data_IF_769671711970
#
_entry.id   IF_769671711970
#
_cell.length_a   1.000
_cell.length_b   1.000
_cell.length_c   1.000
_cell.angle_alpha   90.00
_cell.angle_beta   90.00
_cell.angle_gamma   90.00
#
_symmetry.space_group_name_H-M   'P 1'
#
loop_
_entity.id
_entity.type
_entity.pdbx_description
1 polymer ?
#
# COMPACT_ATOMS: atom_id res chain seq x y z
N UNK A 1 1.45 3.78 -49.70
CA UNK A 1 2.60 3.57 -49.38
C UNK A 1 2.64 4.54 -48.17
N UNK A 2 2.99 4.02 -46.74
CA UNK A 2 4.06 4.89 -46.22
C UNK A 2 3.74 4.22 -44.47
N UNK A 3 4.18 2.79 -44.47
CA UNK A 3 3.77 1.81 -43.80
C UNK A 3 5.02 1.45 -43.28
N UNK A 4 6.47 2.16 -43.43
CA UNK A 4 7.75 1.42 -43.18
C UNK A 4 8.38 2.50 -42.07
N UNK A 5 7.76 3.40 -41.33
CA UNK A 5 9.09 4.71 -41.41
C UNK A 5 8.60 4.62 -39.51
N UNK A 6 7.77 4.25 -38.70
CA UNK A 6 7.46 4.57 -37.46
C UNK A 6 7.71 3.31 -36.66
N UNK A 7 9.24 2.11 -36.75
CA UNK A 7 9.50 1.18 -36.01
C UNK A 7 11.18 1.94 -35.62
N UNK A 8 11.39 2.78 -35.32
CA UNK A 8 12.90 3.23 -35.37
C UNK A 8 13.06 4.45 -34.45
N UNK A 9 12.07 5.16 -33.64
CA UNK A 9 12.43 6.18 -32.35
C UNK A 9 11.61 5.48 -31.70
N UNK A 10 11.54 4.49 -30.81
CA UNK A 10 11.63 4.16 -29.45
C UNK A 10 12.48 3.44 -28.79
N UNK A 11 13.33 3.66 -28.89
CA UNK A 11 14.38 3.80 -27.53
C UNK A 11 14.28 5.36 -26.78
N UNK A 12 14.47 4.89 -25.60
CA UNK A 12 14.13 5.95 -24.65
C UNK A 12 12.47 6.51 -23.87
N UNK A 13 12.08 5.23 -24.20
CA UNK A 13 10.42 5.02 -23.10
C UNK A 13 10.65 4.08 -22.12
N UNK A 14 10.93 2.94 -22.48
CA UNK A 14 11.43 2.13 -21.44
C UNK A 14 12.58 2.77 -20.10
N UNK A 15 12.35 2.64 -19.23
CA UNK A 15 12.92 2.73 -18.19
C UNK A 15 14.27 1.52 -18.25
N UNK A 16 15.49 1.58 -18.65
CA UNK A 16 16.00 0.59 -18.60
C UNK A 16 16.66 0.02 -17.36
N UNK A 17 17.02 0.83 -16.20
CA UNK A 17 17.18 0.50 -15.22
C UNK A 17 15.82 -0.60 -13.89
N UNK A 18 15.10 -1.08 -14.61
CA UNK A 18 13.59 -1.36 -14.07
C UNK A 18 14.00 -2.67 -14.46
N UNK A 19 14.43 -2.98 -15.81
CA UNK A 19 13.84 -4.29 -17.25
C UNK A 19 15.07 -5.18 -16.40
N UNK A 20 16.02 -4.61 -16.01
CA UNK A 20 17.07 -5.82 -16.06
C UNK A 20 18.18 -4.52 -14.52
N UNK A 21 16.75 -5.46 -13.92
CA UNK A 21 17.80 -5.74 -11.78
C UNK A 21 18.83 -6.22 -11.96
N UNK A 22 20.02 -5.11 -10.98
CA UNK A 22 21.07 -5.41 -10.52
C UNK A 22 21.19 -6.95 -9.43
N UNK A 23 21.89 -7.87 -10.03
CA UNK A 23 22.10 -9.03 -9.35
C UNK A 23 23.60 -9.61 -8.15
N UNK A 24 23.29 -9.60 -7.15
CA UNK A 24 24.70 -9.51 -6.44
C UNK A 24 25.72 -10.74 -6.95
N UNK A 25 27.15 -10.87 -7.19
CA UNK A 25 27.79 -11.61 -8.38
C UNK A 25 27.81 -11.86 -9.46
N UNK A 26 26.48 -10.84 -9.70
CA UNK A 26 26.61 -10.84 -11.47
C UNK A 26 27.44 -9.17 -12.37
N UNK A 27 27.50 -9.40 -13.12
CA UNK A 27 27.46 -7.89 -14.10
C UNK A 27 26.23 -8.17 -15.34
N UNK A 28 25.58 -7.54 -15.50
CA UNK A 28 24.81 -7.06 -16.86
C UNK A 28 24.93 -6.12 -17.83
N UNK A 29 24.47 -6.65 -18.98
CA UNK A 29 24.38 -6.11 -19.81
C UNK A 29 23.18 -6.05 -20.67
N UNK A 30 22.44 -5.07 -21.18
CA UNK A 30 21.08 -4.61 -21.27
C UNK A 30 21.27 -4.92 -22.97
N UNK A 31 20.30 -5.18 -23.97
CA UNK A 31 19.77 -5.27 -24.88
C UNK A 31 20.95 -6.66 -26.06
N UNK A 32 21.56 -7.36 -25.23
CA UNK A 32 22.17 -8.36 -25.14
C UNK A 32 22.16 -9.65 -24.82
N UNK A 33 22.33 -10.79 -25.12
CA UNK A 33 22.33 -12.03 -25.51
C UNK A 33 23.59 -13.00 -25.98
N UNK A 34 23.37 -14.18 -25.34
CA UNK A 34 24.70 -15.19 -25.99
C UNK A 34 23.58 -16.29 -27.00
N UNK A 35 22.99 -16.50 -28.15
CA UNK A 35 22.38 -16.93 -28.26
C UNK A 35 22.98 -18.63 -28.81
N UNK A 36 22.32 -19.46 -28.49
CA UNK A 36 22.53 -21.13 -28.87
C UNK A 36 23.31 -22.17 -27.98
N UNK A 37 23.81 -21.28 -26.66
CA UNK A 37 24.06 -22.15 -25.72
C UNK A 37 23.16 -22.40 -24.39
N UNK A 38 21.86 -22.29 -24.55
CA UNK A 38 21.29 -22.56 -23.81
C UNK A 38 21.60 -23.68 -22.83
N UNK A 39 21.70 -23.73 -21.58
CA UNK A 39 21.58 -25.10 -20.94
C UNK A 39 19.70 -25.26 -19.56
N UNK A 40 19.54 -24.31 -19.94
CA UNK A 40 18.35 -24.73 -19.51
C UNK A 40 17.34 -23.52 -19.75
N UNK A 41 15.85 -23.10 -20.06
CA UNK A 41 15.46 -22.48 -20.73
C UNK A 41 13.92 -22.30 -19.80
N UNK A 42 13.45 -21.60 -18.82
CA UNK A 42 12.20 -21.26 -18.54
C UNK A 42 10.76 -20.20 -18.92
N UNK A 43 9.89 -20.37 -19.24
CA UNK A 43 8.81 -19.25 -19.76
C UNK A 43 8.49 -18.28 -18.81
N UNK A 44 8.58 -18.77 -17.40
CA UNK A 44 8.02 -17.81 -16.11
C UNK A 44 9.42 -18.17 -14.82
N UNK A 45 10.43 -17.15 -14.93
CA UNK A 45 11.35 -17.51 -14.07
C UNK A 45 11.51 -16.06 -13.74
N UNK A 46 12.02 -15.43 -12.43
CA UNK A 46 12.08 -14.10 -11.78
C UNK A 46 13.75 -13.92 -11.87
N UNK A 47 14.62 -13.35 -12.04
CA UNK A 47 15.90 -12.45 -12.69
C UNK A 47 16.89 -13.35 -11.60
N UNK A 48 16.34 -13.02 -9.85
CA UNK A 48 16.66 -13.48 -8.92
C UNK A 48 16.78 -15.48 -8.61
N UNK A 49 15.81 -16.18 -9.20
CA UNK A 49 15.28 -17.33 -9.36
C UNK A 49 16.21 -17.87 -10.30
N UNK A 50 17.05 -17.31 -12.14
CA UNK A 50 17.56 -17.49 -12.76
C UNK A 50 19.07 -17.06 -12.20
N UNK A 51 19.48 -16.34 -11.42
CA UNK A 51 20.88 -16.30 -10.80
C UNK A 51 20.69 -17.11 -9.49
N UNK A 52 20.18 -17.38 -8.96
CA UNK A 52 20.12 -18.65 -7.83
C UNK A 52 20.81 -19.89 -8.83
N UNK A 53 20.19 -20.51 -9.86
CA UNK A 53 20.57 -21.54 -10.19
C UNK A 53 21.57 -21.53 -11.17
N UNK A 54 21.94 -20.38 -12.01
CA UNK A 54 23.07 -20.31 -12.60
C UNK A 54 24.33 -20.14 -11.45
N UNK A 55 24.30 -19.85 -10.22
CA UNK A 55 25.01 -19.82 -9.54
C UNK A 55 25.33 -21.31 -9.16
N UNK A 56 24.43 -22.25 -8.90
CA UNK A 56 24.64 -23.72 -8.13
C UNK A 56 24.75 -24.58 -9.21
N UNK A 57 24.51 -23.87 -10.81
CA UNK A 57 25.38 -24.92 -11.63
C UNK A 57 26.80 -24.86 -12.27
N UNK A 58 27.78 -25.63 -11.86
CA UNK A 58 29.00 -25.31 -11.97
C UNK A 58 29.31 -25.32 -13.60
N UNK A 59 28.10 -25.36 -14.81
CA UNK A 59 28.51 -25.35 -15.73
C UNK A 59 27.81 -23.88 -16.35
N UNK A 60 26.93 -23.20 -15.67
CA UNK A 60 26.35 -21.95 -15.85
C UNK A 60 27.33 -20.25 -15.81
N UNK A 61 27.65 -20.57 -16.80
CA UNK A 61 28.63 -19.10 -16.80
C UNK A 61 27.55 -17.52 -16.98
N UNK A 62 26.52 -17.42 -17.37
CA UNK A 62 25.54 -16.63 -17.47
C UNK A 62 24.38 -17.06 -17.85
N UNK A 63 23.45 -15.86 -18.00
CA UNK A 63 21.75 -16.27 -17.89
C UNK A 63 21.43 -15.21 -18.59
N UNK A 64 20.21 -15.25 -19.56
CA UNK A 64 19.51 -14.39 -20.11
C UNK A 64 18.40 -14.03 -19.19
N UNK A 65 17.73 -13.37 -19.24
CA UNK A 65 16.30 -13.15 -19.12
C UNK A 65 15.64 -12.01 -20.01
N UNK A 66 14.36 -12.30 -20.37
CA UNK A 66 13.94 -11.32 -21.44
C UNK A 66 12.19 -11.68 -21.21
N UNK A 67 11.31 -10.49 -21.90
CA UNK A 67 9.84 -10.87 -22.11
C UNK A 67 9.37 -11.65 -22.75
N UNK A 68 8.74 -13.19 -22.61
CA UNK A 68 8.37 -13.86 -23.95
C UNK A 68 7.04 -12.65 -24.42
N UNK A 69 7.11 -12.87 -26.05
CA UNK A 69 6.54 -12.32 -26.75
C UNK A 69 4.99 -13.27 -26.85
N UNK A 70 4.37 -14.06 -26.07
CA UNK A 70 3.81 -14.89 -26.31
C UNK A 70 2.76 -15.30 -25.24
N UNK A 71 3.68 -15.10 -24.32
CA UNK A 71 2.64 -15.05 -22.70
C UNK A 71 2.92 -14.09 -22.03
N UNK A 72 3.58 -12.89 -22.45
CA UNK A 72 3.74 -11.41 -21.75
C UNK A 72 4.91 -11.74 -20.31
N UNK A 73 5.52 -13.38 -20.26
CA UNK A 73 6.16 -13.28 -19.00
C UNK A 73 7.42 -13.19 -19.17
N UNK A 74 8.52 -12.92 -17.90
CA UNK A 74 9.38 -13.14 -17.64
C UNK A 74 10.42 -14.64 -17.86
N UNK A 75 10.75 -14.64 -19.02
CA UNK A 75 11.23 -15.72 -19.06
C UNK A 75 13.00 -15.40 -19.17
N UNK A 76 13.76 -16.82 -19.25
CA UNK A 76 15.04 -16.99 -19.13
C UNK A 76 15.77 -18.23 -19.20
N UNK A 77 17.02 -18.10 -19.54
CA UNK A 77 17.69 -19.35 -20.09
C UNK A 77 19.40 -19.59 -19.76
N UNK A 78 19.71 -20.29 -18.75
CA UNK A 78 21.21 -20.42 -18.20
C UNK A 78 21.95 -20.71 -19.50
N UNK A 79 23.48 -20.54 -19.53
CA UNK A 79 23.83 -20.31 -20.23
C UNK A 79 25.52 -21.22 -20.03
N UNK A 80 25.91 -21.94 -20.83
CA UNK A 80 27.43 -22.96 -20.68
C UNK A 80 28.36 -21.25 -21.24
N UNK A 81 28.14 -20.54 -21.59
CA UNK A 81 29.09 -19.10 -22.07
C UNK A 81 29.01 -18.24 -21.61
N UNK A 82 29.75 -17.06 -21.25
CA UNK A 82 29.24 -15.39 -20.82
C UNK A 82 29.51 -14.73 -22.46
N UNK A 83 30.37 -15.41 -23.33
CA UNK A 83 30.77 -14.59 -24.64
C UNK A 83 30.72 -16.00 -25.74
N UNK A 84 30.53 -15.72 -26.83
CA UNK A 84 30.41 -14.07 -27.69
C UNK A 84 28.85 -13.29 -27.26
N UNK A 85 28.68 -12.60 -27.04
CA UNK A 85 27.47 -11.86 -27.30
C UNK A 85 27.16 -10.99 -27.81
N UNK A 86 26.21 -11.07 -28.63
CA UNK A 86 24.98 -10.74 -29.73
C UNK A 86 24.02 -9.52 -29.43
N UNK A 87 23.70 -8.41 -29.85
CA UNK A 87 22.58 -7.25 -29.80
C UNK A 87 21.09 -8.55 -29.50
N UNK A 88 20.30 -8.08 -29.13
CA UNK A 88 19.24 -8.75 -28.65
C UNK A 88 18.57 -7.69 -27.68
N UNK A 89 16.97 -7.17 -28.41
CA UNK A 89 17.00 -5.85 -28.06
C UNK A 89 15.37 -6.77 -27.11
N UNK A 90 15.70 -5.55 -25.69
CA UNK A 90 14.77 -6.25 -24.84
C UNK A 90 15.29 -7.04 -23.44
N UNK A 91 16.04 -8.23 -24.16
CA UNK A 91 17.15 -8.85 -23.35
C UNK A 91 18.13 -8.28 -22.15
N UNK A 92 18.28 -9.48 -21.04
CA UNK A 92 19.18 -8.72 -20.15
C UNK A 92 20.28 -9.91 -20.30
N UNK A 93 21.45 -9.68 -20.54
CA UNK A 93 22.61 -10.90 -20.22
C UNK A 93 23.16 -10.61 -18.93
N UNK A 94 23.06 -11.66 -17.93
CA UNK A 94 23.74 -11.90 -16.40
C UNK A 94 25.30 -12.73 -16.42
N UNK A 95 26.01 -12.24 -16.45
CA UNK A 95 27.54 -12.70 -16.41
C UNK A 95 27.75 -12.80 -15.00
N UNK A 96 28.12 -13.98 -14.59
CA UNK A 96 28.77 -14.44 -14.01
C UNK A 96 29.86 -14.05 -13.27
N UNK A 97 30.10 -13.21 -11.93
CA UNK A 97 31.65 -12.64 -11.84
C UNK A 97 32.75 -13.79 -11.19
N UNK A 98 33.70 -13.58 -11.97
CA UNK A 98 34.40 -14.45 -11.57
C UNK A 98 35.71 -14.02 -10.50
N UNK A 99 36.54 -14.49 -9.39
CA UNK A 99 37.26 -14.22 -8.66
C UNK A 99 38.14 -13.69 -8.96
N UNK A 100 38.70 -13.43 -10.42
CA UNK A 100 40.08 -13.14 -11.20
C UNK A 100 39.25 -11.54 -11.64
N UNK A 101 38.36 -11.23 -11.96
CA UNK A 101 38.23 -9.94 -12.68
C UNK A 101 37.33 -9.11 -11.70
N UNK A 102 38.06 -7.93 -11.28
CA UNK A 102 37.75 -6.51 -10.59
C UNK A 102 36.43 -5.85 -11.31
N UNK A 103 34.94 -5.53 -10.54
CA UNK A 103 34.24 -5.02 -10.76
C UNK A 103 34.57 -3.57 -10.82
N UNK A 104 34.37 -2.99 -11.92
CA UNK A 104 34.85 -1.16 -12.37
C UNK A 104 33.08 -0.57 -12.60
N UNK A 105 33.22 0.99 -11.70
CA UNK A 105 32.85 1.67 -12.18
C UNK A 105 32.71 2.41 -13.22
N UNK A 106 31.06 2.34 -14.13
CA UNK A 106 31.27 2.98 -15.27
C UNK A 106 31.63 1.88 -16.80
N UNK A 107 31.68 0.57 -16.34
CA UNK A 107 32.18 -0.16 -17.11
C UNK A 107 31.36 -1.58 -16.95
N UNK A 108 30.49 -2.60 -18.01
CA UNK A 108 30.49 -3.95 -17.71
C UNK A 108 31.27 -4.64 -18.44
N UNK A 109 31.24 -5.83 -17.45
CA UNK A 109 32.42 -6.77 -17.66
C UNK A 109 32.03 -7.63 -18.27
N UNK A 110 32.65 -8.36 -19.23
CA UNK A 110 32.23 -9.80 -19.67
C UNK A 110 33.88 -10.48 -19.38
N UNK A 111 34.06 -11.56 -18.69
CA UNK A 111 34.99 -12.00 -17.49
C UNK A 111 35.21 -13.38 -19.40
N UNK A 112 36.27 -13.85 -19.18
CA UNK A 112 36.84 -14.75 -20.48
C UNK A 112 36.12 -14.49 -21.72
N UNK A 113 36.56 -12.97 -22.10
CA UNK A 113 36.07 -12.07 -23.31
C UNK A 113 37.38 -11.49 -24.04
N UNK A 114 37.26 -11.13 -25.21
CA UNK A 114 38.14 -9.97 -25.98
C UNK A 114 38.31 -9.84 -27.06
N UNK A 115 38.06 -8.33 -27.44
CA UNK A 115 38.01 -8.67 -28.94
C UNK A 115 39.45 -8.02 -29.38
N UNK A 116 39.98 -8.55 -30.60
CA UNK A 116 41.22 -8.46 -30.62
C UNK A 116 41.71 -7.50 -32.36
N UNK A 117 43.21 -6.95 -31.86
CA UNK A 117 43.19 -6.39 -32.85
C UNK A 117 42.65 -4.66 -33.00
N UNK A 118 42.11 -4.31 -31.85
CA UNK A 118 41.79 -2.51 -31.72
C UNK A 118 42.54 -2.20 -30.22
N UNK A 119 43.23 -2.20 -29.77
CA UNK A 119 44.15 -1.99 -28.87
C UNK A 119 44.83 -0.83 -29.12
N UNK A 120 44.57 0.23 -28.96
CA UNK A 120 45.27 1.89 -28.60
C UNK A 120 45.99 2.17 -27.73
N UNK A 121 45.98 1.52 -26.39
CA UNK A 121 46.77 2.05 -25.23
C UNK A 121 46.93 0.59 -24.30
N UNK A 122 48.21 -0.22 -24.20
CA UNK A 122 48.46 -0.67 -23.11
C UNK A 122 49.23 -0.36 -22.24
N UNK A 123 49.21 -0.18 -21.30
CA UNK A 123 50.27 -0.14 -19.98
C UNK A 123 50.26 -1.02 -18.71
N UNK A 124 51.06 -1.54 -18.27
CA UNK A 124 51.16 -2.32 -16.90
C UNK A 124 50.58 -1.60 -16.03
N UNK A 125 48.83 -1.80 -15.49
CA UNK A 125 48.46 -1.29 -14.78
C UNK A 125 47.48 -2.09 -14.35
N UNK A 126 46.66 -1.85 -13.20
CA UNK A 126 45.86 -2.51 -12.71
C UNK A 126 44.52 -2.23 -13.46
N UNK A 127 43.46 -3.04 -13.41
CA UNK A 127 42.16 -2.95 -14.11
C UNK A 127 41.53 -1.21 -13.59
N UNK A 128 41.59 -0.58 -12.62
CA UNK A 128 41.32 0.79 -12.15
C UNK A 128 42.10 1.72 -12.94
N UNK A 129 43.08 1.48 -13.25
CA UNK A 129 44.41 2.00 -14.21
C UNK A 129 43.87 2.20 -16.02
N UNK A 130 43.55 0.59 -16.38
CA UNK A 130 42.85 0.39 -17.25
C UNK A 130 41.63 1.56 -17.38
N UNK A 131 41.07 1.51 -16.33
CA UNK A 131 40.00 2.46 -16.39
C UNK A 131 39.75 4.07 -16.93
N UNK A 132 41.01 4.32 -15.82
CA UNK A 132 41.66 5.67 -16.02
C UNK A 132 42.08 5.95 -17.38
N UNK A 133 43.06 5.26 -17.73
CA UNK A 133 43.14 5.40 -19.39
C UNK A 133 42.13 5.41 -20.24
N UNK A 134 41.45 4.37 -20.26
CA UNK A 134 40.11 4.53 -20.90
C UNK A 134 39.33 5.86 -21.00
N UNK A 135 39.12 6.42 -19.61
CA UNK A 135 38.36 7.71 -19.55
C UNK A 135 39.01 8.81 -19.92
N UNK A 136 39.98 8.48 -20.14
CA UNK A 136 41.09 10.20 -20.69
C UNK A 136 40.84 9.81 -21.67
N UNK A 137 40.38 9.16 -22.81
CA UNK A 137 40.03 8.95 -24.12
C UNK A 137 38.56 8.98 -24.76
N UNK A 138 38.19 9.65 -25.65
CA UNK A 138 37.40 9.82 -26.08
C UNK A 138 36.99 9.02 -27.56
N UNK A 139 37.94 8.67 -28.13
CA UNK A 139 38.19 7.22 -28.98
C UNK A 139 37.99 5.53 -27.93
N UNK A 140 38.27 5.59 -26.91
CA UNK A 140 37.79 4.27 -25.93
C UNK A 140 36.73 4.21 -26.07
N UNK A 141 36.14 2.81 -25.93
CA UNK A 141 34.89 2.13 -26.21
C UNK A 141 34.81 1.23 -24.99
N UNK A 142 35.97 0.58 -24.64
CA UNK A 142 36.33 -0.64 -24.00
C UNK A 142 37.71 -0.62 -23.55
N UNK A 143 38.01 -1.50 -22.56
CA UNK A 143 39.25 -2.02 -22.41
C UNK A 143 39.43 -3.46 -22.01
N UNK A 144 40.83 -4.16 -22.12
CA UNK A 144 40.89 -5.29 -21.85
C UNK A 144 41.67 -5.35 -20.43
N UNK A 145 41.57 -6.44 -19.28
CA UNK A 145 42.56 -6.52 -18.32
C UNK A 145 43.08 -7.97 -18.02
N UNK A 146 44.33 -8.55 -18.15
CA UNK A 146 44.86 -9.38 -17.81
C UNK A 146 46.23 -9.85 -17.08
N UNK A 147 46.15 -10.80 -16.41
CA UNK A 147 47.33 -11.48 -15.71
C UNK A 147 48.68 -12.25 -16.48
N UNK A 148 49.62 -11.85 -16.71
CA UNK A 148 51.28 -12.77 -17.48
C UNK A 148 51.14 -13.42 -16.56
N UNK A 149 51.75 -15.00 -16.55
CA UNK A 149 52.51 -15.70 -15.82
C UNK A 149 53.66 -15.37 -15.04
N UNK A 150 54.44 -14.27 -15.12
CA UNK A 150 55.06 -13.28 -14.12
C UNK A 150 54.49 -12.48 -13.24
N UNK A 151 53.08 -12.40 -13.02
CA UNK A 151 51.91 -11.99 -12.19
C UNK A 151 52.03 -10.62 -12.62
N UNK A 152 52.88 -10.28 -13.70
CA UNK A 152 52.26 -8.47 -14.42
C UNK A 152 50.96 -8.27 -15.16
N UNK A 153 50.76 -7.19 -14.17
CA UNK A 153 48.83 -6.93 -14.81
C UNK A 153 48.89 -6.12 -16.16
N UNK A 154 48.59 -6.26 -17.40
CA UNK A 154 48.10 -5.07 -18.31
C UNK A 154 47.04 -4.93 -18.22
N UNK A 155 46.62 -3.37 -18.70
CA UNK A 155 45.64 -3.18 -19.14
C UNK A 155 45.72 -2.27 -20.60
N UNK A 156 44.70 -3.08 -21.66
CA UNK A 156 44.81 -2.43 -22.60
C UNK A 156 43.39 -1.64 -23.32
N UNK A 157 43.29 0.02 -23.51
CA UNK A 157 41.90 0.41 -23.90
C UNK A 157 42.03 0.22 -25.33
N UNK A 158 40.79 0.41 -25.78
CA UNK A 158 40.30 -0.38 -26.78
C UNK A 158 39.19 0.56 -27.94
N UNK A 159 39.30 0.46 -29.42
CA UNK A 159 38.41 1.02 -30.07
C UNK A 159 36.69 0.49 -30.33
N UNK A 160 36.80 -0.77 -29.89
CA UNK A 160 35.93 -1.51 -30.50
C UNK A 160 35.09 -2.28 -29.16
N UNK A 161 34.07 -2.37 -28.98
CA UNK A 161 33.39 -2.93 -27.19
C UNK A 161 32.90 -4.39 -28.18
N UNK A 162 32.56 -4.69 -28.94
CA UNK A 162 31.98 -5.79 -29.69
C UNK A 162 32.31 -5.82 -31.35
N UNK A 163 31.91 -7.38 -31.61
CA UNK A 163 31.10 -8.47 -31.24
C UNK A 163 32.76 -9.23 -30.20
N UNK A 164 32.82 -9.59 -29.66
CA UNK A 164 33.99 -10.19 -28.29
C UNK A 164 33.90 -11.67 -29.13
N UNK A 165 34.81 -11.92 -28.52
CA UNK A 165 35.85 -13.40 -29.02
C UNK A 165 36.14 -14.21 -27.38
N UNK A 166 36.12 -15.19 -27.52
CA UNK A 166 36.49 -16.09 -25.74
C UNK A 166 37.97 -15.86 -26.24
N UNK A 167 38.26 -15.47 -24.79
CA UNK A 167 39.76 -15.23 -24.62
C UNK A 167 39.85 -15.78 -22.73
N UNK A 168 40.12 -16.82 -22.34
CA UNK A 168 40.00 -16.97 -21.14
C UNK A 168 41.67 -16.35 -20.33
N UNK A 169 40.82 -16.01 -19.25
CA UNK A 169 41.76 -14.87 -18.14
C UNK A 169 41.70 -13.75 -18.75
N UNK A 170 41.07 -13.37 -19.48
CA UNK A 170 41.04 -12.00 -19.97
C UNK A 170 39.44 -11.20 -19.09
N UNK A 171 39.91 -9.89 -18.67
CA UNK A 171 38.88 -9.35 -18.39
C UNK A 171 38.29 -8.46 -19.19
N UNK A 172 37.09 -8.12 -19.86
CA UNK A 172 36.98 -7.19 -20.69
C UNK A 172 35.88 -6.45 -20.20
N UNK A 173 36.11 -5.03 -20.50
CA UNK A 173 35.05 -3.72 -19.72
C UNK A 173 34.47 -3.14 -21.24
N UNK A 174 33.67 -2.88 -20.99
CA UNK A 174 32.83 -2.28 -22.09
C UNK A 174 32.20 -0.94 -21.36
N UNK A 175 32.60 0.02 -21.72
CA UNK A 175 32.45 1.41 -21.09
C UNK A 175 31.19 1.92 -21.39
N UNK A 176 30.51 2.01 -20.12
CA UNK A 176 29.14 2.53 -20.67
C UNK A 176 28.81 3.63 -21.14
N UNK A 177 28.49 4.08 -22.12
CA UNK A 177 28.10 5.01 -22.90
C UNK A 177 26.72 5.76 -22.38
N UNK A 178 27.04 6.59 -21.20
CA UNK A 178 25.77 7.33 -20.82
C UNK A 178 25.49 8.12 -22.12
N UNK A 179 24.44 7.54 -22.89
CA UNK A 179 23.56 7.86 -23.80
C UNK A 179 23.78 9.85 -24.42
N UNK A 180 24.67 10.25 -25.14
CA UNK A 180 24.65 11.41 -25.72
C UNK A 180 23.08 11.68 -26.36
N UNK A 181 22.90 12.91 -25.66
CA UNK A 181 21.71 13.61 -26.27
C UNK A 181 21.89 13.96 -28.00
N UNK A 182 20.50 13.32 -28.05
CA UNK A 182 20.48 14.10 -29.64
C UNK A 182 19.85 15.43 -29.82
N UNK A 183 20.46 16.00 -30.16
CA UNK A 183 20.44 17.10 -30.80
C UNK A 183 19.31 18.60 -30.42
N UNK A 184 19.42 19.37 -29.69
CA UNK A 184 19.16 20.28 -28.56
C UNK A 184 17.66 20.71 -29.25
N UNK A 185 17.23 21.02 -30.51
CA UNK A 185 16.53 21.51 -31.20
C UNK A 185 15.32 20.73 -31.02
N UNK A 186 15.49 19.08 -31.61
CA UNK A 186 14.47 18.25 -32.04
C UNK A 186 14.37 17.69 -30.12
N UNK A 187 15.19 17.67 -29.46
CA UNK A 187 14.88 17.08 -27.71
C UNK A 187 14.36 18.17 -27.19
N UNK A 188 14.52 19.40 -27.37
CA UNK A 188 13.42 20.56 -26.46
C UNK A 188 11.90 20.33 -26.90
N UNK A 189 12.06 20.39 -28.04
CA UNK A 189 10.53 20.00 -28.86
C UNK A 189 9.38 18.70 -28.05
N UNK A 190 10.31 18.21 -28.71
CA UNK A 190 9.76 16.59 -28.17
C UNK A 190 10.47 16.32 -26.70
N UNK A 191 11.10 16.83 -25.96
CA UNK A 191 10.78 17.00 -24.52
C UNK A 191 9.54 17.96 -23.49
N UNK A 192 9.52 19.35 -24.47
CA UNK A 192 8.28 20.31 -24.76
C UNK A 192 7.00 19.34 -24.39
N UNK A 193 6.82 18.51 -25.26
CA UNK A 193 5.89 17.68 -25.83
C UNK A 193 5.12 17.00 -24.92
N UNK A 194 6.33 15.83 -24.79
CA UNK A 194 6.70 14.56 -23.79
C UNK A 194 6.37 14.97 -22.57
N UNK A 195 6.63 16.55 -21.65
CA UNK A 195 6.15 17.15 -20.70
C UNK A 195 4.81 16.91 -20.74
N UNK A 196 4.34 17.94 -21.45
CA UNK A 196 3.54 18.42 -21.77
C UNK A 196 1.56 16.96 -21.37
N UNK A 197 2.54 16.11 -22.42
CA UNK A 197 1.60 15.25 -22.34
C UNK A 197 1.66 13.66 -20.93
N UNK A 198 3.08 14.11 -20.83
CA UNK A 198 3.32 13.26 -19.46
C UNK A 198 2.27 14.08 -18.14
N UNK A 199 2.70 15.27 -18.07
CA UNK A 199 1.71 16.06 -16.99
C UNK A 199 0.30 16.18 -17.29
N UNK A 200 0.04 16.35 -18.01
CA UNK A 200 -1.62 16.15 -18.70
C UNK A 200 -2.22 14.74 -18.13
N UNK A 201 -1.59 13.71 -18.74
CA UNK A 201 -1.68 12.08 -18.21
C UNK A 201 -1.86 12.18 -16.47
N UNK A 202 -1.03 12.71 -15.97
CA UNK A 202 -1.05 12.13 -14.35
C UNK A 202 -1.05 12.98 -13.85
N UNK A 203 -2.09 15.07 -14.21
CA UNK A 203 -2.82 15.55 -13.68
C UNK A 203 -4.09 14.88 -14.12
N UNK A 204 -4.27 14.30 -14.58
CA UNK A 204 -5.53 13.85 -15.31
C UNK A 204 -5.90 12.26 -14.45
N UNK A 205 -4.98 11.56 -13.98
CA UNK A 205 -5.25 9.99 -13.74
C UNK A 205 -5.28 10.80 -12.10
N UNK A 206 -4.10 11.63 -11.62
CA UNK A 206 -4.04 11.42 -10.15
C UNK A 206 -5.13 12.38 -9.74
N UNK A 207 -6.04 13.60 -10.37
CA UNK A 207 -7.22 14.06 -9.89
C UNK A 207 -8.52 13.22 -10.04
N UNK A 208 -8.16 12.38 -11.30
CA UNK A 208 -9.25 11.32 -10.87
C UNK A 208 -9.35 10.07 -9.64
N UNK A 209 -8.36 9.95 -9.91
CA UNK A 209 -7.86 8.93 -9.04
C UNK A 209 -8.05 9.23 -7.59
N UNK A 210 -7.52 10.63 -7.27
CA UNK A 210 -7.63 11.45 -6.33
C UNK A 210 -9.12 11.57 -5.37
N UNK A 211 -9.84 12.37 -6.38
CA UNK A 211 -11.32 12.37 -6.29
C UNK A 211 -11.79 11.25 -6.40
N UNK A 212 -12.15 10.21 -6.94
CA UNK A 212 -12.42 9.04 -6.65
C UNK A 212 -12.58 8.28 -4.91
N UNK A 213 -11.04 8.21 -5.31
CA UNK A 213 -10.75 7.59 -3.47
C UNK A 213 -11.13 8.26 -2.72
N UNK A 214 -10.87 9.68 -2.90
CA UNK A 214 -10.81 10.52 -1.27
C UNK A 214 -12.46 10.82 -1.57
N UNK A 215 -13.55 10.61 -2.74
CA UNK A 215 -14.17 11.32 -2.39
C UNK A 215 -15.41 9.45 -2.13
N UNK A 216 -15.33 8.48 -2.05
CA UNK A 216 -15.70 6.88 -1.97
C UNK A 216 -15.28 7.18 -0.65
N UNK A 217 -13.59 6.57 -0.31
CA UNK A 217 -13.27 6.45 0.92
C UNK A 217 -13.59 6.84 2.32
N UNK A 218 -14.20 8.50 2.23
CA UNK A 218 -14.00 9.87 2.83
C UNK A 218 -15.33 9.53 3.07
N UNK A 219 -16.16 9.31 2.02
CA UNK A 219 -18.07 9.18 2.17
C UNK A 219 -18.41 8.42 3.29
N UNK A 220 -18.11 7.07 2.59
CA UNK A 220 -17.81 6.23 3.43
C UNK A 220 -17.79 5.56 4.46
N UNK A 221 -16.59 5.82 4.56
CA UNK A 221 -15.50 6.27 6.35
C UNK A 221 -16.55 6.74 7.19
N UNK A 222 -16.69 8.43 6.70
CA UNK A 222 -17.12 8.96 7.61
C UNK A 222 -19.29 8.94 7.66
N UNK A 223 -19.49 8.45 6.96
CA UNK A 223 -20.65 7.80 7.06
C UNK A 223 -20.95 6.86 7.72
N UNK A 224 -20.45 5.74 7.27
CA UNK A 224 -20.63 4.81 8.59
C UNK A 224 -19.65 4.99 9.57
N UNK A 225 -19.09 5.72 9.84
CA UNK A 225 -18.28 5.72 10.99
C UNK A 225 -19.25 7.15 11.86
N UNK A 226 -19.65 7.79 11.29
CA UNK A 226 -20.88 8.74 11.86
C UNK A 226 -22.31 8.28 12.02
N UNK A 227 -22.84 7.29 11.29
CA UNK A 227 -23.80 6.92 11.74
C UNK A 227 -24.34 6.06 12.43
N UNK A 228 -22.96 4.54 12.89
CA UNK A 228 -22.71 3.87 13.51
C UNK A 228 -22.07 4.21 15.32
N UNK A 229 -21.00 5.64 15.12
CA UNK A 229 -20.84 5.87 16.65
C UNK A 229 -21.91 6.75 17.14
N UNK A 230 -22.54 7.59 16.42
CA UNK A 230 -23.68 8.41 16.57
C UNK A 230 -25.10 7.81 17.62
N UNK A 231 -25.53 6.82 16.27
CA UNK A 231 -26.17 5.81 17.03
C UNK A 231 -26.38 5.11 17.79
N UNK A 232 -25.26 4.46 17.74
CA UNK A 232 -24.55 3.52 19.35
C UNK A 232 -24.81 4.61 20.37
N UNK A 233 -24.05 5.46 20.56
CA UNK A 233 -23.91 6.62 21.42
C UNK A 233 -25.00 7.20 21.97
N UNK A 234 -25.79 7.77 20.77
CA UNK A 234 -27.42 7.91 20.97
C UNK A 234 -28.17 7.36 21.71
N UNK A 235 -28.23 6.34 21.12
CA UNK A 235 -28.69 4.86 21.73
C UNK A 235 -28.37 4.58 22.74
N UNK A 236 -27.39 4.24 23.37
CA UNK A 236 -27.42 3.67 24.14
C UNK A 236 -27.52 4.78 25.65
N UNK A 237 -26.85 6.21 25.47
CA UNK A 237 -26.83 7.16 25.98
C UNK A 237 -27.96 7.64 26.80
N UNK A 238 -29.30 7.75 25.55
CA UNK A 238 -30.47 7.55 26.02
C UNK A 238 -31.49 6.96 26.46
N UNK A 239 -31.11 5.54 26.14
CA UNK A 239 -31.47 4.34 27.04
C UNK A 239 -31.60 4.53 28.30
N UNK A 240 -29.98 4.13 28.62
CA UNK A 240 -29.64 3.91 29.88
C UNK A 240 -29.81 5.30 30.80
N UNK A 241 -30.01 6.49 30.30
CA UNK A 241 -30.50 7.86 31.33
C UNK A 241 -31.34 7.95 31.32
N UNK A 242 -32.60 7.69 29.83
CA UNK A 242 -33.65 7.74 30.29
C UNK A 242 -34.40 6.67 31.36
N UNK A 243 -34.43 5.48 30.51
CA UNK A 243 -34.32 4.26 31.56
C UNK A 243 -34.19 4.10 33.06
N UNK A 244 -32.86 4.26 33.05
CA UNK A 244 -32.38 4.71 34.98
C UNK A 244 -33.23 5.45 35.72
N UNK A 245 -33.10 7.16 34.87
CA UNK A 245 -33.38 7.69 35.35
C UNK A 245 -35.28 8.29 35.89
N UNK A 246 -35.89 7.23 34.90
CA UNK A 246 -37.22 7.36 34.93
C UNK A 246 -37.84 6.11 35.79
N UNK A 247 -37.28 5.15 35.75
CA UNK A 247 -37.20 3.75 36.83
C UNK A 247 -37.29 4.00 38.60
N UNK A 248 -35.72 4.60 38.28
CA UNK A 248 -35.18 4.98 39.75
C UNK A 248 -36.24 6.59 40.10
N UNK A 249 -36.92 7.20 39.42
CA UNK A 249 -37.72 8.56 39.97
C UNK A 249 -39.16 7.69 40.32
N UNK A 250 -39.40 7.03 39.10
CA UNK A 250 -41.14 6.69 39.23
C UNK A 250 -40.92 5.55 40.54
N UNK A 251 -39.71 4.65 40.73
CA UNK A 251 -39.79 4.28 42.23
C UNK A 251 -39.86 4.62 42.87
N UNK A 252 -39.15 5.97 43.17
CA UNK A 252 -38.89 6.65 44.43
C UNK A 252 -40.45 7.11 44.39
N UNK A 253 -41.34 8.08 43.46
CA UNK A 253 -42.09 8.39 43.57
C UNK A 253 -43.42 7.23 44.21
N UNK A 254 -43.18 6.30 43.21
CA UNK A 254 -44.98 5.36 43.81
C UNK A 254 -44.22 4.97 45.24
N UNK A 255 -43.68 4.50 45.47
CA UNK A 255 -43.06 3.54 46.34
C UNK A 255 -43.02 4.63 47.76
N UNK A 256 -42.69 5.45 47.35
CA UNK A 256 -42.09 6.53 48.82
C UNK A 256 -43.51 7.84 49.27
N UNK A 257 -43.28 8.54 47.51
CA UNK A 257 -43.79 9.71 48.31
C UNK A 257 -45.50 9.57 48.37
N UNK A 258 -46.50 8.69 47.22
CA UNK A 258 -47.71 8.17 46.81
C UNK A 258 -47.94 7.51 47.85
N UNK A 259 -47.36 6.47 48.85
CA UNK A 259 -47.90 6.37 50.32
C UNK A 259 -48.17 6.95 51.19
N UNK A 260 -47.58 8.17 51.06
CA UNK A 260 -47.51 9.36 52.09
C UNK A 260 -48.33 9.83 52.14
N UNK A 261 -48.34 10.81 51.52
CA UNK A 261 -49.35 11.56 50.77
C UNK A 261 -50.93 11.03 50.61
N UNK A 262 -51.16 9.74 50.42
CA UNK A 262 -52.36 8.81 50.42
C UNK A 262 -52.62 8.62 52.01
N UNK A 263 -51.77 8.50 52.61
CA UNK A 263 -52.01 7.79 53.72
C UNK A 263 -52.07 9.20 54.83
N UNK A 264 -51.43 9.88 54.30
CA UNK A 264 -51.58 11.31 55.39
C UNK A 264 -53.27 12.13 54.98
N UNK A 265 -53.18 12.60 53.63
CA UNK A 265 -54.23 12.84 53.14
C UNK A 265 -55.58 11.78 53.58
N UNK A 266 -55.46 10.07 53.63
CA UNK A 266 -56.70 9.21 54.18
C UNK A 266 -57.19 9.71 55.48
N UNK A 267 -55.66 9.39 55.80
CA UNK A 267 -55.73 9.94 57.62
C UNK A 267 -56.72 10.55 58.13
N UNK A 268 -55.74 11.97 57.95
CA UNK A 268 -56.51 13.05 58.27
C UNK A 268 -57.94 13.63 58.06
N UNK A 269 -58.08 13.33 56.55
CA UNK A 269 -59.77 13.59 56.46
C UNK A 269 -60.58 12.42 57.14
N UNK A 270 -60.24 11.39 57.08
CA UNK A 270 -61.53 10.48 57.76
C UNK A 270 -61.35 11.11 59.39
N UNK A 271 -60.39 11.19 59.91
CA UNK A 271 -59.93 11.84 61.01
C UNK A 271 -60.65 13.01 61.64
N UNK A 272 -60.54 14.43 60.30
CA UNK A 272 -61.92 15.01 60.87
C UNK A 272 -63.10 14.65 60.78
N UNK A 273 -63.64 14.39 59.59
CA UNK A 273 -64.57 13.76 59.08
C UNK A 273 -65.75 13.10 60.03
N UNK A 274 -64.54 12.21 60.41
CA UNK A 274 -65.54 10.87 61.56
C UNK A 274 -65.44 11.90 63.06
N UNK A 275 -64.58 12.84 63.23
CA UNK A 275 -64.77 13.63 64.15
C UNK A 275 -65.61 14.67 64.17
N UNK A 276 -66.14 15.28 63.33
CA UNK A 276 -67.14 16.22 63.06
C UNK A 276 -68.37 15.73 63.14
N UNK A 277 -68.76 14.23 62.49
CA UNK A 277 -69.60 13.63 62.56
C UNK A 277 -70.11 12.56 63.62
N UNK A 278 -69.25 12.50 64.39
CA UNK A 278 -69.49 11.55 66.04
C UNK A 278 -69.62 12.98 66.83
N UNK A 279 -68.62 13.73 66.91
CA UNK A 279 -68.92 15.01 67.94
C UNK A 279 -69.98 16.23 67.63
N UNK A 280 -70.48 16.42 66.74
CA UNK A 280 -71.45 17.35 65.88
C UNK A 280 -72.59 16.70 65.27
N UNK A 281 -72.66 15.83 64.60
CA UNK A 281 -73.77 15.82 64.02
C UNK A 281 -74.81 14.94 64.57
N UNK A 282 -73.96 13.84 65.13
CA UNK A 282 -74.92 12.44 66.03
C UNK A 282 -75.03 13.12 67.13
N UNK A 283 -74.94 13.90 68.14
CA UNK A 283 -75.40 13.88 69.05
C UNK A 283 -76.61 15.19 69.00
N UNK A 284 -76.34 16.18 67.93
CA UNK A 284 -77.33 16.87 67.45
C UNK A 284 -78.37 16.13 66.92
N UNK A 285 -77.88 15.11 66.16
CA UNK A 285 -79.11 14.04 65.67
C UNK A 285 -79.98 13.37 66.86
N UNK A 286 -79.18 12.64 67.41
CA UNK A 286 -79.72 12.39 68.46
C UNK A 286 -80.94 12.42 69.56
N UNK A 287 -80.34 13.86 69.85
CA UNK A 287 -81.14 14.88 70.37
C UNK A 287 -82.33 15.53 70.33
N UNK A 288 -82.33 15.83 69.05
CA UNK A 288 -83.47 16.06 68.01
C UNK A 288 -84.76 15.12 68.15
N UNK A 289 -83.91 13.89 67.48
CA UNK A 289 -84.55 12.69 67.29
C UNK A 289 -85.26 12.30 68.38
N UNK A 290 -84.58 12.10 69.85
CA UNK A 290 -85.29 11.83 70.77
C UNK A 290 -85.98 12.98 71.68
N UNK A 291 -85.60 13.95 71.56
CA UNK A 291 -86.56 14.97 72.23
C UNK A 291 -88.06 15.13 71.32
N UNK A 292 -87.67 15.11 70.01
CA UNK A 292 -89.30 15.12 69.42
C UNK A 292 -89.92 13.47 69.74
N UNK A 293 -89.26 12.66 69.60
CA UNK A 293 -89.99 11.19 69.64
C UNK A 293 -90.59 11.27 70.91
N UNK A 294 -89.38 11.30 71.88
CA UNK A 294 -90.20 11.46 73.36
C UNK A 294 -91.48 12.29 73.80
N UNK A 295 -91.52 13.51 73.41
CA UNK A 295 -91.93 14.19 73.75
C UNK A 295 -93.71 14.98 72.99
N UNK A 296 -93.53 13.61 71.70
CA UNK A 296 -94.96 13.40 70.94
C UNK A 296 -95.26 11.89 71.64
N UNK A 297 -94.70 10.99 71.68
CA UNK A 297 -95.08 9.95 72.30
C UNK A 297 -95.64 10.13 73.77
N UNK A 298 -94.97 10.92 74.93
CA UNK A 298 -95.35 11.67 75.96
C UNK A 298 -96.46 11.95 76.34
N UNK A 299 -96.88 13.32 75.28
CA UNK A 299 -97.92 14.02 75.07
C UNK A 299 -99.39 13.25 74.47
N UNK A 300 -98.90 12.45 73.93
CA UNK A 300 -100.20 11.55 73.56
C UNK A 300 -100.49 10.27 74.30
N UNK A 301 -99.54 10.14 75.02
CA UNK A 301 -100.08 9.02 76.18
C UNK A 301 -100.32 9.50 77.57
N UNK A 302 -99.65 10.57 77.76
CA UNK A 302 -100.44 11.51 79.31
C UNK A 302 -101.95 12.40 78.48
N UNK A 303 -102.14 12.71 77.83
CA UNK A 303 -103.29 13.41 76.96
C UNK A 303 -104.43 12.05 76.73
N UNK A 304 -104.36 10.99 76.32
CA UNK A 304 -105.01 9.56 76.74
C UNK A 304 -105.03 9.29 77.85
N UNK A 305 -104.25 9.60 79.08
CA UNK A 305 -104.73 9.05 80.24
C UNK A 305 -105.25 10.08 80.93
N UNK A 306 -105.31 11.28 80.73
CA UNK A 306 -106.12 12.85 81.93
C UNK A 306 -107.26 12.52 80.79
N UNK A 307 -107.82 11.84 80.08
CA UNK A 307 -109.13 12.48 78.96
C UNK A 307 -110.12 10.60 79.64
N UNK A 308 -109.22 9.56 80.13
CA UNK A 308 -109.81 8.86 80.52
C UNK A 308 -110.34 8.92 81.91
#
# INVERSE_FOLDING_TARGET
>A
MANYSFRRALCDLHFPHTACPPIAGYTVAIDMDHPGDDLACEGLITTETAASRCTTDSRCKAFNTYVDSSSGNLAGCLKYASAPTSPASGACIYTKVTTNCAIIPGYTLSPGADHYGDDINCQITTANGGASICSGRSDCKAFNSYTVQDGTQWSCAKRVASPLANANGICFYTKINNCKPLNTHKHLYMRSICMTCLSIYLSIYLSIYLSIYLSIYLSIYLSIYLSIYLSIYLSIYRSIDLSIYRSIYLSIYLSIYLPIDLSTYLSTYLSIYLSIYLSIYLPIYLSIYLSTYLSIYISIYLHIYLST
#
